data_IF_331340729996
#
_entry.id   IF_331340729996
#
_cell.length_a   1.000
_cell.length_b   1.000
_cell.length_c   1.000
_cell.angle_alpha   90.00
_cell.angle_beta   90.00
_cell.angle_gamma   90.00
#
_symmetry.space_group_name_H-M   'P 1'
#
loop_
_entity.id
_entity.type
_entity.pdbx_description
1 polymer ?
#
# COMPACT_ATOMS: atom_id res chain seq x y z
N UNK A 1 43.17 -4.67 6.62
CA UNK A 1 41.97 -5.86 6.14
C UNK A 1 40.46 -4.95 6.27
N UNK A 2 39.79 -4.89 5.06
CA UNK A 2 38.63 -4.44 4.48
C UNK A 2 37.14 -4.95 4.65
N UNK A 3 36.75 -4.53 6.02
CA UNK A 3 36.01 -5.08 6.80
C UNK A 3 34.16 -4.87 5.37
N UNK A 4 33.68 -6.22 5.34
CA UNK A 4 32.84 -6.55 4.66
C UNK A 4 31.71 -6.31 5.24
N UNK A 5 31.02 -4.93 5.45
CA UNK A 5 29.57 -5.04 6.52
C UNK A 5 28.90 -5.45 5.66
N UNK A 6 27.87 -6.31 6.01
CA UNK A 6 27.03 -6.89 5.34
C UNK A 6 25.91 -6.53 5.50
N UNK A 7 25.63 -5.47 4.62
CA UNK A 7 24.05 -4.72 4.95
C UNK A 7 22.99 -5.58 5.10
N UNK A 8 22.32 -5.79 6.19
CA UNK A 8 21.14 -6.67 6.32
C UNK A 8 19.92 -5.42 6.08
N UNK A 9 19.64 -6.10 4.97
CA UNK A 9 17.98 -5.72 4.33
C UNK A 9 16.95 -6.19 5.61
N UNK A 10 16.52 -4.51 6.21
CA UNK A 10 15.56 -5.00 6.90
C UNK A 10 14.58 -3.96 6.55
N UNK A 11 13.04 -4.50 6.21
CA UNK A 11 11.69 -3.62 6.17
C UNK A 11 11.23 -3.09 7.56
N UNK A 12 10.77 -1.96 7.25
CA UNK A 12 10.19 -1.13 8.14
C UNK A 12 8.69 -1.80 8.53
N UNK A 13 8.26 -2.23 9.80
CA UNK A 13 7.50 -3.28 9.97
C UNK A 13 6.30 -1.81 10.46
N UNK A 14 5.16 -1.69 9.90
CA UNK A 14 4.23 -0.89 10.06
C UNK A 14 2.89 -0.66 10.67
N UNK A 15 3.45 -1.75 12.23
CA UNK A 15 2.15 -1.84 13.03
C UNK A 15 2.28 -0.47 13.74
N UNK A 16 2.92 0.93 14.51
CA UNK A 16 2.23 1.45 15.04
C UNK A 16 3.30 2.77 14.98
N UNK A 17 3.42 3.00 13.47
CA UNK A 17 3.85 4.87 12.94
C UNK A 17 2.80 5.55 13.25
N UNK A 18 3.16 6.28 14.73
CA UNK A 18 2.01 7.50 14.67
C UNK A 18 1.83 8.79 13.63
N UNK A 19 3.00 8.01 12.31
CA UNK A 19 3.16 9.37 11.18
C UNK A 19 1.75 8.58 9.99
N UNK A 20 1.44 7.33 10.38
CA UNK A 20 0.68 6.54 9.44
C UNK A 20 -1.29 6.77 10.40
N UNK A 21 -0.63 7.19 11.54
CA UNK A 21 -2.21 7.43 12.14
C UNK A 21 -2.69 8.97 11.78
N UNK A 22 -1.79 9.66 10.96
CA UNK A 22 -2.17 11.19 10.48
C UNK A 22 -3.26 11.18 9.27
N UNK A 23 -3.11 9.53 7.99
CA UNK A 23 -3.67 9.50 7.20
C UNK A 23 -5.22 8.33 7.62
N UNK A 24 -6.05 8.57 8.18
CA UNK A 24 -7.45 8.47 8.80
C UNK A 24 -8.14 7.54 7.14
N UNK A 25 -8.18 7.60 6.50
CA UNK A 25 -8.49 7.48 5.05
C UNK A 25 -7.68 6.33 4.40
N UNK A 26 -6.29 6.18 4.88
CA UNK A 26 -5.38 5.23 4.27
C UNK A 26 -5.66 3.99 3.56
N UNK A 27 -6.87 3.21 4.52
CA UNK A 27 -7.29 1.94 3.85
C UNK A 27 -8.59 2.46 2.82
N UNK A 28 -9.17 3.41 2.73
CA UNK A 28 -9.83 3.64 1.77
C UNK A 28 -9.55 3.47 0.19
N UNK A 29 -10.35 2.70 -0.73
CA UNK A 29 -9.42 2.49 -2.51
C UNK A 29 -10.62 2.51 -3.26
N UNK A 30 -10.24 2.63 -4.42
CA UNK A 30 -11.16 2.62 -5.35
C UNK A 30 -10.46 1.00 -6.09
N UNK A 31 -11.72 0.74 -6.64
CA UNK A 31 -12.04 -0.83 -7.52
C UNK A 31 -12.97 -0.71 -8.09
N UNK A 32 -12.84 -1.47 -9.21
CA UNK A 32 -13.90 -1.78 -9.94
C UNK A 32 -13.20 -3.42 -10.22
N UNK A 33 -14.52 -4.52 -10.87
CA UNK A 33 -14.47 -5.94 -11.36
C UNK A 33 -13.27 -4.92 -13.03
N UNK A 34 -13.13 -6.53 -13.58
CA UNK A 34 -12.28 -6.50 -14.97
C UNK A 34 -13.36 -6.12 -16.05
N UNK A 35 -13.47 -5.30 -16.70
CA UNK A 35 -14.20 -4.77 -17.65
C UNK A 35 -13.59 -5.49 -18.93
N UNK A 36 -15.08 -5.93 -19.74
CA UNK A 36 -14.74 -6.59 -21.20
C UNK A 36 -13.97 -5.64 -22.20
N UNK A 37 -13.85 -5.79 -23.15
CA UNK A 37 -13.30 -4.78 -24.09
C UNK A 37 -14.48 -4.04 -24.77
N UNK A 38 -13.91 -2.50 -24.95
CA UNK A 38 -15.11 -1.56 -25.18
C UNK A 38 -16.51 -1.64 -24.54
N UNK A 39 -16.56 -1.78 -23.02
CA UNK A 39 -16.97 -1.58 -22.04
C UNK A 39 -15.94 -0.85 -20.69
N UNK A 40 -17.03 0.49 -19.82
CA UNK A 40 -16.45 1.25 -19.43
C UNK A 40 -16.52 0.08 -17.90
N UNK A 41 -15.29 0.63 -17.07
CA UNK A 41 -15.53 -0.57 -15.69
C UNK A 41 -16.29 0.54 -14.58
N UNK A 42 -17.19 -0.04 -14.37
CA UNK A 42 -18.01 0.33 -12.21
C UNK A 42 -17.06 0.57 -11.53
N UNK A 43 -16.76 1.77 -11.57
CA UNK A 43 -15.82 2.24 -10.26
C UNK A 43 -16.83 2.05 -9.28
N UNK A 44 -16.19 1.80 -8.06
CA UNK A 44 -16.56 1.87 -6.64
C UNK A 44 -15.73 2.41 -5.89
N UNK A 45 -16.16 2.73 -4.41
CA UNK A 45 -15.02 3.28 -3.30
C UNK A 45 -15.14 2.44 -2.52
N UNK A 46 -14.47 1.83 -1.46
CA UNK A 46 -14.54 1.08 -0.17
C UNK A 46 -13.68 2.06 1.22
N UNK A 47 -14.18 2.04 1.83
CA UNK A 47 -13.44 2.23 3.61
C UNK A 47 -13.54 1.20 4.02
N UNK A 48 -12.32 0.80 4.95
CA UNK A 48 -12.30 -0.15 5.90
C UNK A 48 -12.02 0.32 7.32
#
# INVERSE_FOLDING_TARGET
>A
MKETSTIRFESVREWNDTFLELFPHRFDYIFAPHAAPGETPTWQTESR
#
